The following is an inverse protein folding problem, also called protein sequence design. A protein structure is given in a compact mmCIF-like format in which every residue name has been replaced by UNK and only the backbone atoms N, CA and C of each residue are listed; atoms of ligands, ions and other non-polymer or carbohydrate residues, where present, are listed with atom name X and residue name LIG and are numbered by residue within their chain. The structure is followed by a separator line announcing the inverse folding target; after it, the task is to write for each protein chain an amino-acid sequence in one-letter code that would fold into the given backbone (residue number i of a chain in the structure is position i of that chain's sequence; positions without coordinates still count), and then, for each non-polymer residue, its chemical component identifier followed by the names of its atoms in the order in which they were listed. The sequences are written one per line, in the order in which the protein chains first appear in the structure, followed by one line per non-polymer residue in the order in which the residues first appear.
data_IF_577105448862
#
_entry.id   IF_577105448862
#
_cell.length_a   1.000
_cell.length_b   1.000
_cell.length_c   1.000
_cell.angle_alpha   90.00
_cell.angle_beta   90.00
_cell.angle_gamma   90.00
#
_symmetry.space_group_name_H-M   'P 1'
#
loop_
_entity.id
_entity.type
_entity.pdbx_description
1 polymer ?
#
# COMPACT_ATOMS: atom_id res chain seq x y z
N UNK A 1 -0.79 -14.80 12.36
CA UNK A 1 -1.45 -13.51 12.49
C UNK A 1 -2.67 -13.81 11.58
N UNK A 2 -4.28 -14.06 11.45
CA UNK A 2 -5.16 -14.19 11.10
C UNK A 2 -5.80 -12.73 10.92
N UNK A 3 -5.61 -11.82 10.00
CA UNK A 3 -5.93 -10.55 9.68
C UNK A 3 -6.71 -10.65 7.84
N UNK A 4 -8.08 -10.42 7.84
CA UNK A 4 -8.59 -10.83 7.04
C UNK A 4 -8.37 -9.94 6.10
N UNK A 5 -7.95 -9.98 4.99
CA UNK A 5 -7.33 -9.15 3.67
C UNK A 5 -8.81 -9.65 2.13
N UNK A 6 -8.71 -8.45 1.88
CA UNK A 6 -9.26 -8.75 -0.10
C UNK A 6 -8.19 -7.88 -0.94
N UNK A 7 -8.12 -8.73 -1.92
CA UNK A 7 -7.30 -8.19 -3.43
C UNK A 7 -7.62 -7.10 -3.90
N UNK A 8 -7.03 -6.44 -4.64
CA UNK A 8 -7.26 -6.02 -5.65
C UNK A 8 -6.60 -5.12 -6.65
N UNK A 9 -7.22 -5.82 -7.76
CA UNK A 9 -6.41 -5.97 -9.43
C UNK A 9 -7.18 -5.31 -10.32
N UNK A 10 -6.94 -5.17 -11.76
CA UNK A 10 -7.53 -4.50 -13.16
C UNK A 10 -8.58 -5.25 -13.27
N UNK A 11 -8.57 -6.91 -13.11
CA UNK A 11 -9.56 -7.76 -13.19
C UNK A 11 -10.26 -8.32 -11.55
N UNK A 12 -11.39 -8.54 -12.28
CA UNK A 12 -12.52 -8.89 -11.48
C UNK A 12 -12.45 -10.39 -10.70
N UNK A 13 -12.71 -11.11 -9.48
CA UNK A 13 -13.06 -12.47 -9.57
C UNK A 13 -13.79 -12.11 -8.07
N UNK A 14 -14.49 -13.24 -7.76
CA UNK A 14 -14.96 -13.96 -6.67
C UNK A 14 -13.94 -13.65 -5.32
N UNK A 15 -13.41 -13.42 -5.54
CA UNK A 15 -12.16 -13.13 -4.19
C UNK A 15 -11.69 -11.93 -4.08
N UNK A 16 -11.59 -11.07 -5.29
CA UNK A 16 -10.99 -9.90 -5.81
C UNK A 16 -11.72 -8.76 -6.53
N UNK A 17 -11.60 -7.49 -5.31
CA UNK A 17 -11.79 -6.25 -6.22
C UNK A 17 -11.39 -5.84 -7.25
N UNK A 18 -12.01 -4.92 -8.33
CA UNK A 18 -11.42 -4.09 -9.12
C UNK A 18 -11.55 -3.07 -8.74
N UNK A 19 -10.80 -1.97 -9.21
CA UNK A 19 -10.58 -0.53 -8.80
C UNK A 19 -11.39 0.06 -8.76
N UNK A 20 -12.70 -0.40 -9.80
CA UNK A 20 -13.63 0.25 -9.93
C UNK A 20 -14.95 -0.25 -8.76
N UNK A 21 -15.19 -1.37 -7.86
CA UNK A 21 -15.21 -1.72 -7.18
C UNK A 21 -14.97 -1.43 -5.74
N UNK A 22 -13.84 -0.01 -5.63
CA UNK A 22 -13.65 0.37 -4.34
C UNK A 22 -14.72 1.64 -3.97
N UNK A 23 -15.62 1.76 -3.71
CA UNK A 23 -16.35 2.71 -2.90
C UNK A 23 -15.56 3.30 -1.42
N UNK A 24 -16.45 4.25 -1.44
CA UNK A 24 -16.53 4.59 0.15
C UNK A 24 -16.99 3.71 1.45
N UNK A 25 -17.89 2.49 1.00
CA UNK A 25 -18.17 1.50 2.11
C UNK A 25 -16.71 0.50 2.39
N UNK A 26 -16.31 0.12 1.29
CA UNK A 26 -14.99 -0.78 1.05
C UNK A 26 -14.06 -0.01 1.98
N UNK A 27 -13.48 1.27 1.64
CA UNK A 27 -12.81 2.01 2.29
C UNK A 27 -12.87 2.60 3.72
N UNK A 28 -14.16 2.66 3.92
CA UNK A 28 -14.38 2.50 5.57
C UNK A 28 -14.08 1.53 6.35
N UNK A 29 -14.68 0.08 5.82
CA UNK A 29 -14.75 -0.96 6.66
C UNK A 29 -12.89 -1.63 6.44
N UNK A 30 -12.16 -0.91 5.05
CA UNK A 30 -10.98 -1.30 5.17
C UNK A 30 -10.33 0.04 5.47
N UNK A 31 -9.95 0.11 6.87
CA UNK A 31 -8.67 0.94 6.96
C UNK A 31 -7.38 0.88 7.42
N UNK A 32 -6.83 0.06 6.79
CA UNK A 32 -5.39 -0.51 6.02
C UNK A 32 -5.69 -0.81 4.39
N UNK A 33 -4.94 0.01 3.86
CA UNK A 33 -4.65 -0.20 2.12
C UNK A 33 -2.83 -0.53 1.89
N UNK A 34 -2.42 -1.25 1.75
CA UNK A 34 -1.11 -1.54 1.00
C UNK A 34 -1.48 -1.97 -0.40
N UNK A 35 0.19 -0.88 -0.85
CA UNK A 35 0.12 -1.45 -2.74
C UNK A 35 1.36 -1.96 -2.27
N UNK A 36 0.94 -2.83 -2.88
CA UNK A 36 1.82 -4.06 -3.25
C UNK A 36 2.46 -3.94 -4.97
N UNK A 37 2.55 -3.01 -5.20
CA UNK A 37 2.60 -2.93 -7.07
C UNK A 37 3.69 -1.92 -7.18
N UNK A 38 3.94 -2.55 -8.56
CA UNK A 38 4.94 -1.28 -9.12
C UNK A 38 4.60 0.54 -9.30
N UNK A 39 3.38 0.36 -9.11
CA UNK A 39 2.42 1.72 -9.54
C UNK A 39 3.31 2.96 -8.56
N UNK A 40 3.76 3.96 -9.28
CA UNK A 40 3.79 4.96 -8.34
C UNK A 40 5.83 4.56 -8.68
N UNK A 41 6.83 3.74 -8.58
CA UNK A 41 8.00 3.86 -9.43
C UNK A 41 8.60 4.52 -10.26
N UNK A 42 9.94 4.89 -10.64
CA UNK A 42 10.22 5.73 -12.00
C UNK A 42 9.67 4.88 -13.19
N UNK A 43 9.79 5.07 -14.00
CA UNK A 43 9.43 6.32 -14.68
C UNK A 43 8.50 6.75 -14.67
N UNK A 44 7.25 6.28 -13.65
CA UNK A 44 5.86 6.89 -13.70
C UNK A 44 5.61 6.97 -11.96
N UNK A 45 6.37 7.66 -11.54
CA UNK A 45 6.45 8.07 -10.33
C UNK A 45 4.90 9.08 -10.08
N UNK A 46 4.86 9.64 -11.57
CA UNK A 46 3.46 10.72 -11.13
C UNK A 46 1.88 9.70 -11.01
N UNK A 47 2.13 8.66 -11.02
CA UNK A 47 1.18 7.53 -11.43
C UNK A 47 1.20 6.54 -9.79
N UNK A 48 -0.43 6.83 -9.12
CA UNK A 48 -0.45 5.92 -8.41
C UNK A 48 -1.88 4.58 -8.58
N UNK A 49 -2.39 3.70 -7.29
CA UNK A 49 -3.56 3.32 -7.27
C UNK A 49 -4.59 3.83 -7.56
N UNK A 50 -5.42 3.67 -8.40
CA UNK A 50 -6.92 3.95 -8.55
C UNK A 50 -8.11 3.85 -7.82
N UNK A 51 -7.91 4.53 -6.71
CA UNK A 51 -8.59 4.09 -5.54
C UNK A 51 -9.56 5.59 -5.20
N UNK A 52 -10.83 5.74 -4.60
CA UNK A 52 -11.50 7.23 -4.09
C UNK A 52 -11.02 7.96 -3.20
N UNK A 53 -9.50 8.65 -2.75
CA UNK A 53 -8.75 8.89 -1.75
C UNK A 53 -9.06 9.85 -1.55
N UNK A 54 -10.67 10.56 -1.76
CA UNK A 54 -11.75 11.79 -1.16
C UNK A 54 -12.25 10.89 -0.04
N UNK A 55 -12.02 9.97 0.24
CA UNK A 55 -12.88 8.81 1.28
C UNK A 55 -12.00 8.20 2.16
N UNK A 56 -10.62 8.56 2.15
CA UNK A 56 -9.91 8.64 3.07
C UNK A 56 -9.54 9.46 4.45
N UNK A 57 -9.69 8.41 5.39
CA UNK A 57 -9.65 9.96 6.83
C UNK A 57 -8.32 9.06 7.95
N UNK A 58 -8.54 10.26 8.72
CA UNK A 58 -7.40 10.02 9.81
C UNK A 58 -7.59 8.04 10.18
N UNK A 59 -8.13 7.80 10.68
CA UNK A 59 -8.16 6.09 10.75
C UNK A 59 -7.47 5.25 10.23
N UNK A 60 -7.32 5.74 8.61
CA UNK A 60 -6.65 5.01 7.82
C UNK A 60 -5.59 4.96 7.80
N UNK A 61 -4.87 3.81 7.27
CA UNK A 61 -2.96 3.48 7.19
C UNK A 61 -3.02 3.29 5.77
N UNK A 62 -2.25 4.05 4.87
CA UNK A 62 -1.69 3.39 3.47
C UNK A 62 -0.32 3.23 3.63
N UNK A 63 0.00 1.96 3.29
CA UNK A 63 1.60 1.49 3.35
C UNK A 63 2.09 1.42 1.96
N UNK A 64 2.92 1.68 1.28
CA UNK A 64 3.56 1.35 -0.09
C UNK A 64 4.50 0.34 0.06
N UNK A 65 5.07 -0.60 -0.11
CA UNK A 65 5.88 -1.26 0.09
C UNK A 65 7.30 -0.38 -0.87
N UNK A 66 6.91 0.75 -1.96
CA UNK A 66 7.73 1.10 -2.19
C UNK A 66 8.68 2.27 -1.53
N UNK A 67 10.17 2.31 -1.75
CA UNK A 67 10.73 3.03 -1.18
C UNK A 67 11.45 4.26 -1.41
N UNK A 68 11.34 4.29 -3.27
CA UNK A 68 12.00 5.37 -4.23
C UNK A 68 10.94 5.51 -5.02
N UNK A 69 10.54 6.62 -4.91
CA UNK A 69 10.72 7.68 -4.04
C UNK A 69 10.25 7.57 -2.50
N UNK A 70 10.81 8.37 -1.92
CA UNK A 70 10.56 8.13 -0.49
C UNK A 70 9.02 8.34 -0.07
N UNK A 71 8.30 9.30 -0.55
CA UNK A 71 6.98 9.33 -0.64
C UNK A 71 6.12 9.40 -2.29
N UNK A 72 5.56 7.99 -1.76
CA UNK A 72 5.06 8.17 -3.61
C UNK A 72 4.02 8.94 -3.68
N UNK A 73 3.27 8.90 -5.43
CA UNK A 73 1.59 10.06 -5.07
C UNK A 73 0.21 9.11 -4.22
N UNK A 74 0.81 7.94 -4.42
CA UNK A 74 0.03 7.07 -3.20
C UNK A 74 -0.06 7.69 -1.72
N UNK A 75 1.28 7.73 -1.31
CA UNK A 75 0.95 8.53 0.37
C UNK A 75 1.27 9.90 0.20
N UNK A 76 1.04 10.51 -0.63
CA UNK A 76 0.89 11.92 -0.42
C UNK A 76 -0.29 12.55 -0.48
N UNK A 77 -1.29 11.44 -1.19
CA UNK A 77 -2.71 11.67 -1.22
C UNK A 77 -3.47 11.34 -0.26
N UNK A 78 -2.94 10.22 0.23
CA UNK A 78 -3.39 9.94 1.79
C UNK A 78 -2.82 10.84 2.83
N UNK A 79 -1.59 11.52 2.62
CA UNK A 79 -1.68 12.01 3.88
C UNK A 79 -2.06 13.73 3.61
N UNK A 80 -2.57 13.89 2.38
CA UNK A 80 -3.73 15.47 2.43
C UNK A 80 -4.65 14.79 2.54
N UNK A 81 -5.50 13.58 3.00
CA UNK A 81 -6.76 13.42 3.70
C UNK A 81 -6.53 12.84 5.56
N UNK A 82 -5.27 13.34 5.40
CA UNK A 82 -5.32 13.03 7.15
C UNK A 82 -4.70 11.85 7.73
N UNK A 83 -4.63 10.80 6.36
CA UNK A 83 -4.54 9.12 6.71
C UNK A 83 -3.01 9.17 6.85
N UNK A 84 -2.32 8.05 7.89
CA UNK A 84 -0.90 7.96 8.51
C UNK A 84 -0.83 6.71 7.64
N UNK A 85 0.49 7.52 7.46
CA UNK A 85 1.45 6.96 6.27
C UNK A 85 2.42 6.15 6.34
N UNK A 86 3.27 4.84 5.20
CA UNK A 86 3.92 4.40 5.65
C UNK A 86 5.00 3.75 4.19
N UNK A 87 6.26 3.98 4.35
CA UNK A 87 6.97 3.39 2.86
C UNK A 87 7.86 2.16 2.87
N UNK A 88 8.33 1.58 1.97
CA UNK A 88 9.16 0.20 2.00
C UNK A 88 10.36 0.51 3.09
N UNK A 89 10.90 1.14 3.24
CA UNK A 89 12.35 1.22 3.65
C UNK A 89 12.37 0.69 4.39
N UNK A 90 12.16 0.64 5.65
CA UNK A 90 12.67 0.15 7.15
C UNK A 90 12.14 -1.64 6.49
N UNK A 91 10.96 -2.13 5.70
CA UNK A 91 10.85 -3.36 5.57
C UNK A 91 11.98 -4.03 4.73
N UNK A 92 12.33 -3.22 3.58
CA UNK A 92 14.03 -3.57 3.14
C UNK A 92 15.20 -3.85 4.07
N UNK A 93 15.08 -2.96 5.12
CA UNK A 93 16.24 -2.95 5.98
C UNK A 93 15.67 -4.29 6.91
N UNK A 94 14.63 -4.78 7.08
CA UNK A 94 14.88 -5.85 8.12
C UNK A 94 14.91 -7.01 7.03
N UNK A 95 14.67 -6.67 6.38
CA UNK A 95 14.39 -8.15 4.87
C UNK A 95 15.95 -8.11 4.98
N UNK A 96 17.10 -7.41 4.63
CA UNK A 96 18.57 -7.65 4.81
C UNK A 96 18.83 -7.75 6.05
N UNK A 97 18.53 -7.28 7.29
CA UNK A 97 19.16 -8.00 8.86
C UNK A 97 18.59 -9.38 8.59
N UNK A 98 17.02 -9.84 8.26
CA UNK A 98 16.94 -11.17 8.73
C UNK A 98 17.48 -12.34 8.16
N UNK A 99 18.12 -11.41 6.28
CA UNK A 99 18.41 -12.60 5.24
C UNK A 99 20.17 -12.66 5.87
N UNK A 100 20.47 -11.84 6.77
CA UNK A 100 22.28 -11.93 6.82
C UNK A 100 22.57 -12.66 8.16
N UNK A 101 21.07 -12.52 9.45
CA UNK A 101 20.97 -13.96 10.29
C UNK A 101 20.82 -15.24 9.83
N UNK A 102 20.12 -15.62 8.44
CA UNK A 102 20.40 -16.76 7.85
C UNK A 102 21.63 -17.50 7.62
N UNK A 103 22.06 -16.08 6.32
CA UNK A 103 23.64 -16.52 6.07
C UNK A 103 24.88 -16.45 6.85
N UNK A 104 25.10 -15.74 7.86
CA UNK A 104 26.18 -15.86 8.97
C UNK A 104 25.74 -16.76 10.25
N UNK A 105 24.31 -17.30 10.16
CA UNK A 105 24.50 -18.85 11.15
C UNK A 105 25.62 -19.73 10.54
N UNK A 106 26.84 -19.82 11.11
CA UNK A 106 27.53 -21.14 11.14
C UNK A 106 26.20 -22.45 11.63
#
# INVERSE_FOLDING_TARGET
MNIPWKYVSRTGSDERFTYNEIDEAVLLEHKIVVNCSPVGTFPKDEECPDIPYRFLTHEHLLYDLIYNPSETLFLKKGKTQGATIKNGAEMLELQALAAWEIWSKQ
#
